data_IF_215046312965
#
_entry.id   IF_215046312965
#
_cell.length_a   1.000
_cell.length_b   1.000
_cell.length_c   1.000
_cell.angle_alpha   90.00
_cell.angle_beta   90.00
_cell.angle_gamma   90.00
#
_symmetry.space_group_name_H-M   'P 1'
#
loop_
_entity.id
_entity.type
_entity.pdbx_description
1 polymer ?
#
# COMPACT_ATOMS: atom_id res chain seq x y z
N UNK A 1 5.68 -5.04 -11.29
CA UNK A 1 5.75 -5.35 -9.79
C UNK A 1 5.67 -6.88 -9.88
N UNK A 2 6.53 -7.86 -8.95
CA UNK A 2 6.62 -9.45 -9.49
C UNK A 2 5.31 -10.28 -8.50
N UNK A 3 4.56 -11.00 -9.55
CA UNK A 3 3.67 -11.75 -8.72
C UNK A 3 3.89 -13.19 -7.81
N UNK A 4 3.21 -13.56 -7.42
CA UNK A 4 3.35 -14.82 -6.25
C UNK A 4 4.13 -15.87 -7.30
N UNK A 5 3.50 -16.01 -8.18
CA UNK A 5 3.93 -17.10 -9.42
C UNK A 5 5.60 -16.88 -9.49
N UNK A 6 5.70 -15.80 -9.68
CA UNK A 6 7.10 -15.56 -10.30
C UNK A 6 8.09 -15.71 -9.19
N UNK A 7 7.62 -15.27 -7.64
CA UNK A 7 8.28 -15.86 -6.63
C UNK A 7 8.63 -17.50 -6.09
N UNK A 8 7.34 -17.93 -6.47
CA UNK A 8 7.44 -19.52 -6.42
C UNK A 8 8.49 -19.95 -7.83
N UNK A 9 8.59 -19.24 -8.28
CA UNK A 9 9.48 -19.98 -9.51
C UNK A 9 10.72 -19.53 -9.23
N UNK A 10 11.25 -18.18 -8.74
CA UNK A 10 12.52 -17.89 -7.76
C UNK A 10 13.15 -18.94 -7.08
N UNK A 11 12.04 -19.24 -5.96
CA UNK A 11 12.50 -20.12 -4.83
C UNK A 11 12.93 -21.71 -5.37
N UNK A 12 11.80 -22.03 -6.50
CA UNK A 12 12.19 -23.81 -7.35
C UNK A 12 13.43 -23.18 -7.79
N UNK A 13 13.59 -22.13 -8.65
CA UNK A 13 14.95 -22.03 -9.50
C UNK A 13 16.17 -21.98 -8.29
N UNK A 14 16.64 -21.44 -7.34
CA UNK A 14 16.82 -21.29 -6.09
C UNK A 14 17.53 -22.68 -5.50
N UNK A 15 15.98 -23.19 -5.35
CA UNK A 15 16.50 -25.00 -5.11
C UNK A 15 17.38 -25.95 -5.88
N UNK A 16 17.07 -25.52 -7.08
CA UNK A 16 17.57 -25.97 -8.22
C UNK A 16 19.40 -25.94 -8.41
N UNK A 17 19.53 -25.00 -7.28
CA UNK A 17 21.25 -24.50 -7.30
C UNK A 17 21.15 -23.21 -8.57
N UNK A 18 20.20 -23.06 -9.13
CA UNK A 18 20.57 -21.83 -10.25
C UNK A 18 21.23 -20.66 -9.39
N UNK A 19 21.98 -19.85 -9.86
CA UNK A 19 22.39 -18.59 -9.66
C UNK A 19 21.55 -17.34 -9.86
N UNK A 20 21.58 -16.51 -8.62
CA UNK A 20 20.42 -14.86 -9.16
C UNK A 20 20.24 -14.54 -10.52
N UNK A 21 21.82 -14.70 -11.25
CA UNK A 21 22.17 -14.09 -13.37
C UNK A 21 20.82 -14.99 -13.78
N UNK A 22 21.29 -16.43 -13.55
CA UNK A 22 20.60 -17.34 -14.41
C UNK A 22 19.30 -17.26 -14.20
N UNK A 23 18.69 -17.39 -12.93
CA UNK A 23 17.22 -17.45 -12.56
C UNK A 23 16.45 -15.51 -13.37
N UNK A 24 17.31 -14.52 -13.19
CA UNK A 24 16.96 -13.52 -13.69
C UNK A 24 17.25 -13.30 -15.21
N UNK A 25 18.01 -14.24 -16.32
CA UNK A 25 17.94 -14.01 -17.36
C UNK A 25 16.44 -15.45 -17.94
N UNK A 26 16.11 -16.42 -16.45
CA UNK A 26 15.35 -17.45 -17.29
C UNK A 26 13.58 -16.53 -17.04
N UNK A 27 13.40 -15.64 -16.24
CA UNK A 27 12.02 -15.14 -15.92
C UNK A 27 12.38 -13.65 -16.58
N UNK A 28 13.12 -13.56 -17.20
CA UNK A 28 13.43 -12.20 -17.79
C UNK A 28 13.26 -10.81 -16.74
N UNK A 29 14.05 -10.68 -15.45
CA UNK A 29 13.54 -10.51 -14.54
C UNK A 29 15.30 -9.64 -14.13
N UNK A 30 15.27 -8.22 -13.57
CA UNK A 30 16.26 -7.96 -12.91
C UNK A 30 16.86 -8.26 -11.74
N UNK A 31 18.30 -8.82 -11.83
CA UNK A 31 19.35 -9.99 -11.02
C UNK A 31 19.31 -8.71 -9.71
N UNK A 32 19.33 -7.62 -9.30
CA UNK A 32 18.90 -7.25 -8.32
C UNK A 32 17.77 -7.15 -7.58
N UNK A 33 16.77 -7.51 -8.43
CA UNK A 33 15.10 -8.09 -8.06
C UNK A 33 14.95 -9.49 -7.29
N UNK A 34 15.90 -10.38 -7.89
CA UNK A 34 16.12 -11.82 -8.27
C UNK A 34 16.93 -12.20 -6.21
N UNK A 35 18.16 -11.21 -6.79
CA UNK A 35 18.79 -11.14 -5.42
C UNK A 35 18.38 -11.18 -4.14
N UNK A 36 17.69 -10.11 -3.94
CA UNK A 36 16.23 -9.49 -3.37
C UNK A 36 15.13 -10.58 -2.63
N UNK A 37 14.64 -11.30 -3.55
CA UNK A 37 13.85 -12.01 -3.52
C UNK A 37 13.90 -13.48 -2.81
N UNK A 38 15.20 -13.92 -3.44
CA UNK A 38 16.23 -14.99 -2.99
C UNK A 38 16.58 -15.28 -1.75
N UNK A 39 17.08 -13.78 -1.41
CA UNK A 39 17.34 -13.50 0.37
C UNK A 39 15.53 -13.45 0.97
N UNK A 40 15.03 -13.12 0.69
CA UNK A 40 13.28 -12.68 1.46
C UNK A 40 12.87 -14.10 1.64
N UNK A 41 12.29 -14.66 2.63
CA UNK A 41 11.92 -15.96 2.76
C UNK A 41 10.24 -15.92 2.36
N UNK A 42 9.87 -15.18 2.47
CA UNK A 42 8.27 -14.77 2.02
C UNK A 42 7.37 -14.00 1.62
N UNK A 43 7.18 -13.74 0.46
CA UNK A 43 6.43 -13.42 -0.59
C UNK A 43 5.65 -12.49 0.09
N UNK A 44 6.31 -11.13 0.40
CA UNK A 44 5.64 -9.87 0.89
C UNK A 44 5.16 -9.04 -0.27
N UNK A 45 4.14 -8.72 -0.85
CA UNK A 45 3.29 -8.11 -2.08
C UNK A 45 3.97 -6.50 -1.38
N UNK A 46 4.58 -5.60 -1.64
CA UNK A 46 4.75 -4.47 -1.68
C UNK A 46 3.79 -4.11 -1.23
N UNK A 47 3.26 -4.02 0.06
CA UNK A 47 2.37 -2.98 0.77
C UNK A 47 2.69 -1.44 0.07
N UNK A 48 1.74 -1.42 -0.67
CA UNK A 48 1.35 0.33 -0.99
C UNK A 48 1.26 0.50 0.51
N UNK A 49 1.79 1.80 1.07
CA UNK A 49 1.79 1.83 2.87
C UNK A 49 0.72 2.29 2.92
N UNK A 50 -0.03 1.61 3.40
CA UNK A 50 -1.60 2.47 4.27
C UNK A 50 -0.62 3.25 5.35
N UNK A 51 -0.70 4.34 4.45
CA UNK A 51 0.33 5.86 5.01
C UNK A 51 -1.22 5.73 5.70
N UNK A 52 -0.96 6.19 7.28
CA UNK A 52 -1.90 7.04 8.14
C UNK A 52 -2.31 8.15 7.47
N UNK A 53 -3.56 8.13 6.95
CA UNK A 53 -3.94 9.49 6.00
C UNK A 53 -3.96 10.44 7.73
N UNK A 54 -3.28 11.22 7.44
CA UNK A 54 -3.94 12.90 8.68
C UNK A 54 -4.97 13.06 8.94
N UNK A 55 -5.83 12.37 7.71
CA UNK A 55 -7.44 12.28 8.95
C UNK A 55 -7.80 11.17 9.71
N UNK A 56 -7.00 10.30 9.91
CA UNK A 56 -6.92 9.23 10.72
C UNK A 56 -7.65 9.89 12.56
N UNK A 57 -6.93 10.38 13.05
CA UNK A 57 -6.92 11.56 14.29
C UNK A 57 -8.57 11.87 14.54
N UNK A 58 -9.05 12.84 13.01
CA UNK A 58 -10.00 13.35 12.63
C UNK A 58 -11.47 12.22 12.36
N UNK A 59 -11.07 11.32 12.02
CA UNK A 59 -12.03 9.76 11.43
C UNK A 59 -12.88 9.91 12.57
N UNK A 60 -12.89 10.12 13.69
CA UNK A 60 -13.74 9.71 15.02
C UNK A 60 -14.82 10.75 15.20
N UNK A 61 -14.04 11.88 15.14
CA UNK A 61 -15.23 13.15 15.07
C UNK A 61 -15.88 13.23 13.61
N UNK A 62 -15.65 12.61 12.48
CA UNK A 62 -16.89 12.90 11.20
C UNK A 62 -17.35 11.70 11.46
N UNK A 63 -16.91 10.45 11.80
CA UNK A 63 -18.03 9.27 12.28
C UNK A 63 -18.99 10.01 13.18
N UNK A 64 -19.08 10.85 14.10
CA UNK A 64 -19.97 11.28 15.22
C UNK A 64 -20.95 12.36 14.54
N UNK A 65 -19.86 12.86 13.67
CA UNK A 65 -21.26 14.38 12.95
C UNK A 65 -21.85 13.58 12.07
N UNK A 66 -21.38 12.45 11.15
CA UNK A 66 -22.00 11.96 10.42
C UNK A 66 -23.29 10.91 10.95
N UNK A 67 -23.11 10.74 11.98
CA UNK A 67 -24.04 9.88 12.92
C UNK A 67 -25.41 10.68 13.61
N UNK A 68 -25.21 12.12 13.73
CA UNK A 68 -25.74 13.46 14.03
C UNK A 68 -26.55 13.69 12.70
N UNK A 69 -25.91 14.28 11.77
CA UNK A 69 -26.41 14.61 10.22
C UNK A 69 -25.72 14.07 9.12
N UNK A 70 -26.06 13.38 8.36
CA UNK A 70 -25.48 13.81 6.44
C UNK A 70 -24.87 14.41 6.06
N UNK A 71 -23.90 14.80 6.69
CA UNK A 71 -22.59 16.15 6.37
C UNK A 71 -22.08 15.76 4.70
N UNK A 72 -21.81 16.52 3.82
CA UNK A 72 -20.72 16.37 2.55
C UNK A 72 -19.39 16.28 3.17
N UNK A 73 -18.94 15.37 2.16
CA UNK A 73 -16.88 15.50 2.23
C UNK A 73 -16.75 17.04 2.64
N UNK A 74 -17.35 17.89 1.82
CA UNK A 74 -17.25 19.05 1.84
C UNK A 74 -17.22 19.93 2.85
N UNK A 75 -18.27 19.94 3.82
CA UNK A 75 -18.73 20.12 4.84
C UNK A 75 -17.59 19.78 6.26
N UNK A 76 -17.54 18.87 6.02
CA UNK A 76 -16.48 17.83 7.03
C UNK A 76 -15.40 18.10 6.56
N UNK A 77 -15.02 18.65 5.45
CA UNK A 77 -12.99 18.76 5.40
C UNK A 77 -12.91 20.76 5.50
N UNK A 78 -14.45 21.48 5.73
CA UNK A 78 -14.18 22.82 6.55
C UNK A 78 -14.03 22.55 8.17
N UNK A 79 -14.84 21.72 8.69
CA UNK A 79 -14.87 21.51 10.31
C UNK A 79 -13.45 21.08 10.81
N UNK A 80 -12.89 19.83 10.01
CA UNK A 80 -11.51 19.53 10.63
C UNK A 80 -10.28 20.42 10.09
N UNK A 81 -10.43 21.43 8.66
CA UNK A 81 -9.58 22.07 8.76
C UNK A 81 -9.51 23.27 9.91
N UNK A 82 -10.78 23.96 10.16
CA UNK A 82 -10.84 24.38 11.58
C UNK A 82 -9.94 23.87 12.76
N UNK A 83 -10.20 22.82 13.27
CA UNK A 83 -9.45 21.93 13.72
C UNK A 83 -7.61 21.66 13.44
N UNK A 84 -7.34 22.40 12.36
CA UNK A 84 -5.98 22.41 11.85
C UNK A 84 -5.77 21.46 11.19
N UNK A 85 -6.65 20.50 10.66
CA UNK A 85 -6.12 19.72 9.12
C UNK A 85 -5.75 20.16 8.03
N UNK A 86 -4.32 19.72 7.86
CA UNK A 86 -3.58 20.22 6.53
C UNK A 86 -3.95 19.43 5.21
N UNK A 87 -5.00 18.12 5.50
CA UNK A 87 -4.70 16.83 4.50
C UNK A 87 -5.59 18.06 3.02
N UNK A 88 -5.96 17.18 2.30
CA UNK A 88 -7.02 17.91 0.74
C UNK A 88 -8.14 17.24 0.91
N UNK A 89 -9.06 17.80 -0.20
CA UNK A 89 -10.22 16.90 -0.10
C UNK A 89 -10.35 16.33 -0.85
N UNK A 90 -9.93 15.52 -1.50
CA UNK A 90 -9.33 13.73 -1.97
C UNK A 90 -9.51 12.50 -0.98
N UNK A 91 -8.61 13.54 0.28
CA UNK A 91 -8.62 12.31 1.27
C UNK A 91 -9.83 12.40 2.32
N UNK A 92 -10.40 12.85 2.56
CA UNK A 92 -12.05 12.92 2.92
C UNK A 92 -12.43 12.83 1.90
N UNK A 93 -12.85 12.87 0.70
CA UNK A 93 -13.73 12.16 -0.36
C UNK A 93 -13.86 10.50 -0.67
N UNK A 94 -12.39 10.33 -0.76
CA UNK A 94 -12.41 8.70 -0.59
C UNK A 94 -12.27 7.83 0.92
N UNK A 95 -12.90 8.73 2.01
CA UNK A 95 -13.53 8.25 2.74
C UNK A 95 -15.21 8.08 2.95
N UNK A 96 -15.19 8.78 2.25
CA UNK A 96 -16.95 9.01 2.04
C UNK A 96 -17.42 8.19 0.80
N UNK A 97 -17.14 7.77 0.02
CA UNK A 97 -17.04 6.45 -1.30
C UNK A 97 -17.27 5.44 -0.74
#
# INVERSE_FOLDING_TARGET
MIDYETFCQIKELKRNNLNAEQIARELSLNSRTVRKWVSEERYMPRKSGWRPSKLDPFKKDIIRDLEAYPYSAAQILARIREKGFEGGYSIVKSTFE
#
